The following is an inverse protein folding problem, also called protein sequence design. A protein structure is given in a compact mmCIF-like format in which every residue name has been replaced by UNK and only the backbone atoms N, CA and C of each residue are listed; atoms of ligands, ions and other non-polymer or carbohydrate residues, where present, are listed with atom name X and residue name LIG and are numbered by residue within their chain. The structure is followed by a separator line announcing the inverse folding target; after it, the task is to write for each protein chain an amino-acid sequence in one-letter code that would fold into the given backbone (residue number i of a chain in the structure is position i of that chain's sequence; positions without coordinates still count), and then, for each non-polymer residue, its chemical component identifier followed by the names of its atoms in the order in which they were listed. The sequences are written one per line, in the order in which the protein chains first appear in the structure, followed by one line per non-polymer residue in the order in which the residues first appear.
data_IF_664958406834
#
_entry.id   IF_664958406834
#
_cell.length_a   1.000
_cell.length_b   1.000
_cell.length_c   1.000
_cell.angle_alpha   90.00
_cell.angle_beta   90.00
_cell.angle_gamma   90.00
#
_symmetry.space_group_name_H-M   'P 1'
#
loop_
_entity.id
_entity.type
_entity.pdbx_description
1 polymer ?
#
# COMPACT_ATOMS: atom_id res chain seq x y z
N UNK A 1 -0.67 18.71 45.57
CA UNK A 1 -1.16 19.38 44.63
C UNK A 1 -1.26 18.33 42.99
N UNK A 2 -0.45 17.21 42.74
CA UNK A 2 -0.74 16.73 42.05
C UNK A 2 -2.27 16.01 41.88
N UNK A 3 -3.26 15.48 43.11
CA UNK A 3 -4.40 15.06 42.95
C UNK A 3 -5.34 15.73 42.63
N UNK A 4 -5.45 17.41 42.72
CA UNK A 4 -6.37 18.57 41.69
C UNK A 4 -6.23 18.52 40.44
N UNK A 5 -4.87 18.60 39.83
CA UNK A 5 -4.48 18.17 38.39
C UNK A 5 -5.22 17.41 37.79
N UNK A 6 -5.17 15.81 38.59
CA UNK A 6 -5.64 14.99 37.81
C UNK A 6 -7.14 14.54 38.33
N UNK A 7 -7.99 15.26 38.98
CA UNK A 7 -9.51 15.50 38.99
C UNK A 7 -9.63 16.17 37.54
N UNK A 8 -9.00 17.43 37.72
CA UNK A 8 -9.17 17.92 36.79
C UNK A 8 -8.78 17.77 34.88
N UNK A 9 -8.17 17.02 35.21
CA UNK A 9 -7.50 16.02 33.65
C UNK A 9 -8.80 15.33 33.02
N UNK A 10 -9.10 14.23 34.76
CA UNK A 10 -9.82 13.39 34.19
C UNK A 10 -11.57 14.73 34.61
N UNK A 11 -11.86 15.81 34.34
CA UNK A 11 -13.21 16.46 34.37
C UNK A 11 -13.34 15.73 33.18
N UNK A 12 -15.01 15.09 33.61
CA UNK A 12 -15.56 14.44 32.00
C UNK A 12 -15.64 15.41 30.79
N UNK A 13 -15.52 16.96 31.09
CA UNK A 13 -15.70 17.98 30.13
C UNK A 13 -14.34 17.95 29.24
N UNK A 14 -13.44 17.53 29.86
CA UNK A 14 -12.15 18.00 28.97
C UNK A 14 -12.15 16.69 28.82
N UNK A 15 -11.88 15.21 29.35
CA UNK A 15 -11.83 13.98 28.19
C UNK A 15 -12.70 14.06 27.22
N UNK A 16 -14.36 14.86 27.27
CA UNK A 16 -15.35 14.61 26.14
C UNK A 16 -14.33 15.53 25.17
N UNK A 17 -13.64 16.78 25.07
CA UNK A 17 -13.73 17.71 24.33
C UNK A 17 -12.11 16.75 24.14
N UNK A 18 -11.53 16.17 24.27
CA UNK A 18 -10.24 15.17 23.74
C UNK A 18 -10.53 14.68 22.42
N UNK A 19 -11.93 13.35 23.32
CA UNK A 19 -12.07 12.66 22.46
C UNK A 19 -12.77 13.22 21.33
N UNK A 20 -13.47 14.22 20.73
CA UNK A 20 -14.08 15.03 19.72
C UNK A 20 -12.98 15.71 19.31
N UNK A 21 -12.16 16.13 19.60
CA UNK A 21 -11.02 16.85 19.05
C UNK A 21 -10.30 15.22 18.23
N UNK A 22 -9.99 14.44 18.74
CA UNK A 22 -9.71 13.09 18.18
C UNK A 22 -10.28 12.61 16.99
N UNK A 23 -11.68 12.42 16.89
CA UNK A 23 -12.79 12.00 15.96
C UNK A 23 -12.23 12.94 15.21
N UNK A 24 -12.41 14.10 15.18
CA UNK A 24 -12.43 14.98 14.19
C UNK A 24 -11.01 14.92 13.55
N UNK A 25 -10.10 14.96 14.40
CA UNK A 25 -8.80 14.62 13.46
C UNK A 25 -9.02 13.60 12.64
N UNK A 26 -9.25 12.28 12.62
CA UNK A 26 -9.17 11.09 12.36
C UNK A 26 -10.32 11.16 11.24
N UNK A 27 -11.45 12.42 11.17
CA UNK A 27 -11.90 12.14 10.01
C UNK A 27 -11.22 13.73 8.83
N UNK A 28 -10.66 14.36 9.25
CA UNK A 28 -9.77 14.86 8.18
C UNK A 28 -8.80 14.17 7.59
N UNK A 29 -8.09 13.20 8.65
CA UNK A 29 -7.17 12.54 7.79
C UNK A 29 -7.30 11.87 7.00
N UNK A 30 -8.90 10.49 7.30
CA UNK A 30 -9.31 9.85 6.09
C UNK A 30 -9.35 10.81 5.15
N UNK A 31 -10.51 11.70 4.97
CA UNK A 31 -11.12 12.83 4.08
C UNK A 31 -9.82 13.50 3.14
N UNK A 32 -8.82 13.53 3.41
CA UNK A 32 -7.45 13.78 2.93
C UNK A 32 -6.75 12.55 2.22
N UNK A 33 -6.91 11.48 2.96
CA UNK A 33 -6.16 9.96 2.25
C UNK A 33 -6.95 9.70 0.91
N UNK A 34 -8.11 9.89 1.34
CA UNK A 34 -9.38 9.86 -0.10
C UNK A 34 -9.16 10.62 -1.05
N UNK A 35 -9.11 11.94 -0.91
CA UNK A 35 -9.07 12.65 -1.82
C UNK A 35 -7.81 12.89 -2.83
N UNK A 36 -6.58 12.81 -2.01
CA UNK A 36 -5.27 12.47 -2.58
C UNK A 36 -5.30 11.01 -2.96
N UNK A 37 -5.69 9.90 -2.84
CA UNK A 37 -5.73 9.10 -3.42
C UNK A 37 -7.00 8.52 -4.91
N UNK A 38 -7.98 9.60 -4.89
CA UNK A 38 -8.89 10.04 -6.12
C UNK A 38 -8.17 10.55 -7.47
N UNK A 39 -7.53 11.63 -6.42
CA UNK A 39 -6.55 12.49 -7.08
C UNK A 39 -5.60 11.82 -8.44
N UNK A 40 -4.74 10.87 -7.44
CA UNK A 40 -3.63 10.33 -7.97
C UNK A 40 -4.04 9.21 -8.79
N UNK A 41 -5.34 8.68 -8.51
CA UNK A 41 -6.08 8.00 -9.44
C UNK A 41 -6.75 8.10 -10.91
N UNK A 42 -7.50 9.56 -10.71
CA UNK A 42 -8.16 9.70 -12.10
C UNK A 42 -6.96 10.44 -13.04
N UNK A 43 -5.75 11.01 -12.21
CA UNK A 43 -4.42 11.22 -12.65
C UNK A 43 -3.58 10.16 -13.67
N UNK A 44 -3.44 9.04 -13.12
CA UNK A 44 -3.07 8.08 -13.85
C UNK A 44 -4.09 7.92 -14.54
N UNK A 45 -5.63 7.45 -14.46
CA UNK A 45 -6.35 6.28 -15.53
C UNK A 45 -6.45 7.28 -16.80
N UNK A 46 -6.72 8.90 -16.75
CA UNK A 46 -6.64 9.95 -17.62
C UNK A 46 -4.98 9.52 -18.47
N UNK A 47 -3.98 9.41 -17.76
CA UNK A 47 -3.10 9.39 -18.80
C UNK A 47 -2.80 7.69 -19.18
N UNK A 48 -3.48 6.92 -18.85
CA UNK A 48 -3.27 5.79 -19.31
C UNK A 48 -4.17 5.63 -20.39
N UNK A 49 -5.29 6.23 -20.43
CA UNK A 49 -6.35 6.17 -21.51
C UNK A 49 -6.07 7.28 -22.30
N UNK A 50 -4.84 8.04 -22.52
CA UNK A 50 -4.12 8.47 -23.19
C UNK A 50 -3.37 7.98 -24.30
N UNK A 51 -2.51 7.32 -23.79
CA UNK A 51 -1.42 6.20 -24.06
C UNK A 51 -1.90 5.02 -24.58
N UNK A 52 -3.36 4.62 -24.15
CA UNK A 52 -3.88 3.29 -25.11
C UNK A 52 -4.46 3.63 -25.98
N UNK A 53 -4.56 5.14 -26.33
CA UNK A 53 -5.64 5.77 -27.77
C UNK A 53 -4.46 5.70 -28.73
N UNK A 54 -3.32 5.81 -28.06
CA UNK A 54 -1.91 5.64 -29.16
C UNK A 54 -1.26 4.62 -29.51
N UNK A 55 -2.02 3.32 -29.04
CA UNK A 55 -1.41 2.07 -29.07
C UNK A 55 -0.94 1.25 -28.05
N UNK A 56 -0.70 1.85 -27.24
CA UNK A 56 0.39 1.59 -25.68
C UNK A 56 -0.42 0.40 -25.54
N UNK A 57 -0.40 -0.74 -24.69
CA UNK A 57 -0.63 -1.86 -23.80
C UNK A 57 -0.46 -1.81 -22.41
N UNK A 58 -1.03 -1.63 -21.46
CA UNK A 58 -0.43 -1.41 -20.16
C UNK A 58 -1.33 -3.02 -19.39
N UNK A 59 -1.73 -4.10 -20.19
CA UNK A 59 -1.87 -5.47 -19.50
C UNK A 59 -0.53 -6.03 -19.67
N UNK A 60 0.10 -5.96 -17.93
CA UNK A 60 1.45 -6.72 -17.51
C UNK A 60 1.47 -8.37 -18.76
N UNK A 61 0.20 -8.75 -18.51
CA UNK A 61 0.57 -10.10 -19.65
C UNK A 61 0.50 -9.81 -20.90
N UNK A 62 0.30 -8.73 -21.63
CA UNK A 62 0.62 -8.37 -22.77
C UNK A 62 2.51 -8.06 -22.81
N UNK A 63 2.86 -7.27 -22.03
CA UNK A 63 4.38 -7.21 -21.93
C UNK A 63 5.08 -7.85 -21.38
N UNK A 64 4.80 -9.04 -20.38
CA UNK A 64 5.56 -10.21 -19.98
C UNK A 64 6.32 -11.11 -20.75
N UNK A 65 7.70 -11.73 -20.98
CA UNK A 65 8.15 -12.29 -21.86
C UNK A 65 7.72 -13.95 -21.44
N UNK A 66 7.57 -14.68 -22.50
CA UNK A 66 7.20 -16.02 -21.34
C UNK A 66 8.39 -16.54 -21.32
N UNK A 67 7.88 -17.12 -20.38
CA UNK A 67 8.36 -17.99 -19.11
C UNK A 67 9.81 -18.84 -20.11
N UNK A 68 11.31 -18.46 -19.25
CA UNK A 68 12.22 -18.64 -19.57
C UNK A 68 12.49 -20.52 -19.36
N UNK A 69 12.68 -21.22 -20.08
CA UNK A 69 13.04 -23.11 -19.77
C UNK A 69 13.91 -22.83 -18.67
N UNK A 70 13.76 -23.56 -17.18
CA UNK A 70 14.46 -23.64 -16.11
C UNK A 70 16.11 -24.36 -16.47
N UNK A 71 15.83 -25.17 -17.80
CA UNK A 71 17.80 -25.67 -18.45
C UNK A 71 18.36 -24.12 -18.85
N UNK A 72 17.73 -22.83 -20.02
CA UNK A 72 17.97 -22.03 -20.02
C UNK A 72 18.11 -21.18 -19.21
N UNK A 73 17.21 -21.04 -17.61
CA UNK A 73 17.39 -19.71 -16.97
C UNK A 73 18.64 -19.94 -16.21
N UNK A 74 20.17 -19.13 -16.17
CA UNK A 74 20.79 -18.55 -15.32
C UNK A 74 20.64 -18.69 -13.74
N UNK A 75 19.22 -18.19 -13.53
CA UNK A 75 18.89 -17.66 -12.37
C UNK A 75 18.78 -19.28 -11.40
N UNK A 76 17.94 -20.35 -12.23
CA UNK A 76 17.82 -21.39 -11.98
C UNK A 76 19.12 -22.35 -11.33
N UNK A 77 20.46 -22.25 -11.96
CA UNK A 77 21.12 -22.82 -11.52
C UNK A 77 21.88 -23.06 -10.13
N UNK A 78 22.88 -24.39 -9.66
CA UNK A 78 23.10 -24.69 -8.48
C UNK A 78 23.46 -23.43 -8.05
N UNK A 79 24.46 -22.29 -8.62
CA UNK A 79 25.13 -21.31 -8.13
C UNK A 79 24.13 -20.42 -7.27
N UNK A 80 23.19 -20.48 -7.92
CA UNK A 80 21.77 -19.21 -7.45
C UNK A 80 21.15 -19.72 -6.49
N UNK A 81 20.95 -21.30 -6.13
CA UNK A 81 19.68 -22.06 -4.94
C UNK A 81 19.97 -21.45 -3.79
N UNK A 82 21.08 -20.87 -3.47
CA UNK A 82 20.65 -20.40 -1.73
C UNK A 82 20.03 -19.12 -2.33
N UNK A 83 20.35 -18.33 -3.09
CA UNK A 83 19.30 -17.04 -3.27
C UNK A 83 17.47 -17.41 -3.03
N UNK A 84 17.20 -18.78 -3.83
CA UNK A 84 16.02 -18.77 -3.86
C UNK A 84 15.11 -19.50 -2.83
N UNK A 85 16.36 -20.24 -2.12
CA UNK A 85 15.87 -21.57 -1.40
C UNK A 85 14.56 -21.07 -0.40
N UNK A 86 14.35 -19.79 -0.28
CA UNK A 86 13.36 -19.17 0.75
C UNK A 86 12.34 -18.26 0.33
N UNK A 87 12.27 -17.46 -1.14
CA UNK A 87 11.21 -16.73 -1.19
C UNK A 87 10.15 -17.14 -1.78
N UNK A 88 10.44 -17.88 -2.92
CA UNK A 88 9.15 -17.26 -3.94
C UNK A 88 8.12 -17.67 -3.53
N UNK A 89 7.76 -19.22 -2.90
CA UNK A 89 6.39 -19.78 -2.03
C UNK A 89 6.51 -19.50 -0.78
N UNK A 90 7.06 -18.58 0.02
CA UNK A 90 6.81 -18.25 1.27
C UNK A 90 5.71 -17.42 1.31
N UNK A 91 4.49 -17.51 2.55
CA UNK A 91 3.63 -16.98 2.94
C UNK A 91 3.70 -15.47 2.79
N UNK A 92 4.89 -14.89 3.31
CA UNK A 92 4.76 -13.94 3.13
C UNK A 92 4.86 -12.46 1.68
N UNK A 93 6.01 -13.66 1.03
CA UNK A 93 5.86 -13.51 -0.84
C UNK A 93 4.81 -13.37 -1.37
N UNK A 94 3.91 -14.17 -0.65
CA UNK A 94 2.59 -14.25 -1.67
C UNK A 94 1.59 -13.48 -1.21
N UNK A 95 1.49 -13.36 -0.17
CA UNK A 95 0.81 -11.87 0.22
C UNK A 95 1.38 -10.55 0.13
N UNK A 96 2.20 -10.15 -0.13
CA UNK A 96 2.67 -9.37 -1.03
C UNK A 96 2.56 -9.35 -2.49
N UNK A 97 2.45 -9.76 -3.08
CA UNK A 97 2.60 -10.54 -4.78
C UNK A 97 0.79 -10.07 -4.41
N UNK A 98 -0.32 -10.06 -3.96
CA UNK A 98 -1.25 -10.33 -3.53
C UNK A 98 -2.63 -9.16 -3.32
N UNK A 99 -1.35 -8.59 -2.70
CA UNK A 99 -1.77 -6.91 -2.00
C UNK A 99 -1.54 -6.05 -2.93
#
# INVERSE_FOLDING_TARGET
MLTRFFKWLISGRIQKRIWISIGVFVLLVTLLAQSLKWAGRSEWDNWKAKWEAKGEKFDIASVIPPEVPDHQNFAKSQFFAPLFDHDADSPKFNEARDR
#
